data_IF_978313914266
#
_entry.id   IF_978313914266
#
_cell.length_a   1.000
_cell.length_b   1.000
_cell.length_c   1.000
_cell.angle_alpha   90.00
_cell.angle_beta   90.00
_cell.angle_gamma   90.00
#
_symmetry.space_group_name_H-M   'P 1'
#
loop_
_entity.id
_entity.type
_entity.pdbx_description
1 polymer ?
#
# COMPACT_ATOMS: atom_id res chain seq x y z
N UNK A 1 6.19 -8.38 13.24
CA UNK A 1 5.17 -8.55 12.45
C UNK A 1 5.00 -8.11 11.11
N UNK A 2 3.71 -7.20 12.28
CA UNK A 2 3.04 -6.24 11.06
C UNK A 2 3.70 -5.18 10.34
N UNK A 3 4.77 -4.75 10.46
CA UNK A 3 5.89 -4.05 9.33
C UNK A 3 6.18 -4.69 7.74
N UNK A 4 6.19 -5.90 8.14
CA UNK A 4 6.19 -7.11 6.96
C UNK A 4 5.56 -7.04 6.12
N UNK A 5 4.44 -7.45 7.12
CA UNK A 5 3.31 -7.44 6.44
C UNK A 5 2.37 -6.64 5.58
N UNK A 6 2.93 -5.31 6.24
CA UNK A 6 2.52 -4.07 5.51
C UNK A 6 3.15 -3.63 4.14
N UNK A 7 5.14 -3.91 4.19
CA UNK A 7 5.32 -3.73 3.09
C UNK A 7 5.17 -4.83 2.00
N UNK A 8 4.76 -6.50 2.20
CA UNK A 8 4.80 -7.26 1.24
C UNK A 8 3.21 -6.88 0.82
N UNK A 9 2.11 -6.09 1.28
CA UNK A 9 0.95 -6.28 0.78
C UNK A 9 1.28 -4.86 0.20
N UNK A 10 1.77 -3.45 0.69
CA UNK A 10 2.07 -2.60 -0.09
C UNK A 10 2.72 -2.89 -1.68
N UNK A 11 3.60 -3.69 -1.65
CA UNK A 11 4.68 -4.49 -2.88
C UNK A 11 3.27 -4.83 -3.58
N UNK A 12 2.10 -5.81 -2.99
CA UNK A 12 0.93 -6.68 -3.85
C UNK A 12 0.06 -5.77 -4.29
N UNK A 13 -0.28 -4.83 -3.71
CA UNK A 13 -0.82 -3.71 -4.00
C UNK A 13 -0.52 -2.23 -4.74
N UNK A 14 0.85 -2.03 -4.90
CA UNK A 14 0.94 -1.41 -6.14
C UNK A 14 1.05 -2.27 -7.03
N UNK A 15 1.59 -3.69 -7.66
CA UNK A 15 1.61 -4.40 -8.32
C UNK A 15 0.12 -4.68 -8.74
N UNK A 16 -0.98 -4.87 -8.40
CA UNK A 16 -2.24 -5.03 -8.53
C UNK A 16 -3.14 -3.06 -9.30
N UNK A 17 -2.40 -2.17 -8.20
CA UNK A 17 -2.59 -1.18 -8.80
C UNK A 17 -2.85 -0.84 -10.19
N UNK A 18 -1.32 -1.03 -10.82
CA UNK A 18 -0.76 -1.05 -12.21
C UNK A 18 -1.18 -1.93 -13.32
N UNK A 19 -1.69 -3.13 -12.58
CA UNK A 19 -2.43 -4.35 -13.16
C UNK A 19 -3.69 -3.74 -13.84
N UNK A 20 -4.69 -3.32 -12.67
CA UNK A 20 -5.82 -2.71 -13.07
C UNK A 20 -5.30 -1.11 -13.98
N UNK A 21 -4.99 -0.04 -13.28
CA UNK A 21 -4.72 1.05 -14.30
C UNK A 21 -3.03 0.95 -15.30
N UNK A 22 -3.17 0.10 -16.07
CA UNK A 22 -2.06 -0.04 -17.15
C UNK A 22 -1.44 0.83 -17.36
N UNK A 23 -2.16 2.06 -17.76
CA UNK A 23 -1.55 3.24 -17.89
C UNK A 23 -0.95 4.25 -17.32
N UNK A 24 -0.68 3.73 -15.99
CA UNK A 24 0.15 4.43 -14.70
C UNK A 24 1.15 2.90 -14.50
N UNK A 25 1.15 1.94 -14.45
CA UNK A 25 2.17 0.91 -14.53
C UNK A 25 4.06 1.47 -15.09
N UNK A 26 4.43 1.35 -13.97
CA UNK A 26 6.20 1.68 -14.28
C UNK A 26 7.09 0.38 -14.43
N UNK A 27 6.71 -0.38 -14.50
CA UNK A 27 6.73 -1.77 -14.85
C UNK A 27 7.13 -2.70 -13.29
N UNK A 28 7.45 -3.80 -13.33
CA UNK A 28 7.29 -4.45 -12.67
C UNK A 28 8.01 -4.39 -11.24
N UNK A 29 9.42 -4.39 -11.51
CA UNK A 29 10.18 -3.71 -10.39
C UNK A 29 10.13 -2.29 -9.58
N UNK A 30 9.32 -1.50 -10.51
CA UNK A 30 9.25 -0.18 -10.26
C UNK A 30 7.92 -0.28 -9.41
N UNK A 31 7.08 -1.11 -9.90
CA UNK A 31 5.71 -0.96 -9.30
C UNK A 31 5.92 -1.51 -7.74
N UNK A 32 6.84 -2.47 -7.51
CA UNK A 32 7.22 -3.16 -6.43
C UNK A 32 7.79 -2.11 -5.22
N UNK A 33 8.67 -1.56 -5.91
CA UNK A 33 9.49 -0.39 -5.03
C UNK A 33 8.30 0.77 -4.31
N UNK A 34 7.82 1.41 -5.51
CA UNK A 34 6.88 2.19 -5.14
C UNK A 34 5.55 1.62 -3.98
N UNK A 35 5.21 0.33 -4.37
CA UNK A 35 4.46 -0.11 -2.97
C UNK A 35 5.33 -0.75 -1.92
N UNK A 36 5.86 -0.67 -1.94
CA UNK A 36 6.93 -0.93 -0.62
C UNK A 36 6.44 0.13 0.27
N UNK A 37 7.09 1.39 -0.72
CA UNK A 37 7.11 2.61 0.26
C UNK A 37 6.08 3.30 0.37
N UNK A 38 5.01 2.91 -0.24
CA UNK A 38 3.27 3.23 -0.02
C UNK A 38 2.92 2.16 1.08
N UNK A 39 3.83 1.05 1.45
CA UNK A 39 3.04 0.25 2.35
C UNK A 39 3.88 0.60 3.74
N UNK A 40 5.34 1.11 3.79
CA UNK A 40 5.67 1.95 5.00
C UNK A 40 4.94 2.78 5.32
N UNK A 41 4.42 3.66 4.41
CA UNK A 41 3.82 5.51 4.54
C UNK A 41 2.56 4.74 4.99
N UNK A 42 1.60 3.86 4.39
CA UNK A 42 0.50 3.64 4.92
C UNK A 42 0.65 2.72 6.55
N UNK A 43 1.57 1.89 6.89
CA UNK A 43 1.73 1.37 8.39
C UNK A 43 1.85 2.55 8.92
N UNK A 44 2.50 3.61 8.65
CA UNK A 44 2.48 5.04 9.27
C UNK A 44 1.34 5.76 9.56
N UNK A 45 0.15 5.81 8.44
CA UNK A 45 -0.67 5.95 8.55
C UNK A 45 -1.34 4.75 9.64
N UNK A 46 -1.49 3.66 9.74
CA UNK A 46 -2.27 2.70 10.16
C UNK A 46 -1.75 2.89 11.89
N UNK A 47 -0.69 3.25 12.40
CA UNK A 47 -0.15 4.10 13.45
C UNK A 47 -0.79 5.38 13.91
N UNK A 48 -0.48 6.25 13.05
CA UNK A 48 -1.29 7.46 13.52
C UNK A 48 -2.91 7.54 13.35
N UNK A 49 -3.46 6.91 12.58
CA UNK A 49 -5.10 6.69 12.97
C UNK A 49 -5.95 6.10 13.82
N UNK A 50 -4.71 5.37 14.69
CA UNK A 50 -5.38 4.39 15.20
C UNK A 50 -5.08 3.21 15.21
N UNK A 51 -4.46 2.04 14.91
CA UNK A 51 -4.42 0.95 14.30
C UNK A 51 -5.02 -0.03 15.27
N UNK A 52 -5.34 -0.25 16.66
CA UNK A 52 -5.93 -0.64 17.33
C UNK A 52 -7.60 -0.78 16.87
N UNK A 53 -8.17 0.85 17.28
CA UNK A 53 -9.23 1.05 16.47
C UNK A 53 -9.86 0.30 15.17
N UNK A 54 -9.00 0.27 14.20
CA UNK A 54 -9.18 -0.35 12.51
C UNK A 54 -9.33 -1.74 13.13
N UNK A 55 -8.32 -2.31 13.38
CA UNK A 55 -8.05 -3.96 14.00
C UNK A 55 -9.38 -4.37 14.63
N UNK A 56 -9.69 -3.50 15.86
CA UNK A 56 -11.53 -3.78 16.07
C UNK A 56 -12.70 -4.04 15.50
N UNK A 57 -11.98 -3.15 14.20
CA UNK A 57 -13.33 -3.14 13.50
C UNK A 57 -13.21 -4.14 12.64
N UNK A 58 -11.97 -4.81 12.33
CA UNK A 58 -11.31 -6.20 11.69
C UNK A 58 -11.52 -7.05 12.20
N UNK A 59 -12.26 -7.46 13.25
CA UNK A 59 -12.59 -8.93 14.45
C UNK A 59 -11.92 -8.54 15.52
N UNK A 60 -10.73 -8.13 15.72
CA UNK A 60 -10.46 -7.49 16.74
C UNK A 60 -9.26 -8.66 17.18
N UNK A 61 -8.01 -8.56 18.22
CA UNK A 61 -6.91 -9.52 18.04
C UNK A 61 -6.12 -9.31 17.48
N UNK A 62 -5.36 -10.30 17.23
CA UNK A 62 -4.00 -10.32 16.08
C UNK A 62 -4.58 -10.41 14.83
N UNK A 63 -5.85 -11.02 14.77
CA UNK A 63 -6.04 -11.22 12.96
C UNK A 63 -6.64 -9.52 12.47
N UNK A 64 -7.31 -9.13 13.53
CA UNK A 64 -7.31 -7.54 12.88
C UNK A 64 -6.35 -6.71 13.27
N UNK A 65 -5.46 -7.02 14.19
CA UNK A 65 -4.04 -6.13 13.77
C UNK A 65 -3.22 -6.77 11.90
N UNK A 66 -3.18 -7.67 12.33
CA UNK A 66 -2.46 -8.16 10.49
C UNK A 66 -3.82 -7.92 10.12
N UNK A 67 -5.00 -7.74 9.63
CA UNK A 67 -5.80 -7.52 8.19
C UNK A 67 -6.04 -5.77 8.16
N UNK A 68 -5.86 -4.85 9.64
CA UNK A 68 -5.48 -3.57 9.55
C UNK A 68 -4.05 -3.15 8.38
N UNK A 69 -3.04 -3.94 8.72
CA UNK A 69 -1.81 -3.81 8.31
C UNK A 69 -1.79 -4.23 6.91
N UNK A 70 -2.23 -5.68 6.54
CA UNK A 70 -2.25 -5.70 4.99
C UNK A 70 -2.89 -4.51 4.91
N UNK A 71 -4.18 -4.19 4.94
CA UNK A 71 -5.18 -3.36 4.44
C UNK A 71 -4.51 -2.11 4.02
N UNK A 72 -3.69 -1.48 5.34
CA UNK A 72 -3.05 0.04 5.19
C UNK A 72 -1.47 0.23 3.88
N UNK A 73 -1.33 -0.95 4.57
CA UNK A 73 -0.47 -1.36 3.70
C UNK A 73 -0.54 -1.44 2.25
N UNK A 74 -1.41 -2.29 1.99
CA UNK A 74 -2.19 -2.28 0.04
C UNK A 74 -2.57 -1.17 -0.30
N UNK A 75 -3.21 -0.45 0.49
CA UNK A 75 -4.16 1.01 -0.12
C UNK A 75 -3.04 1.87 -0.15
N UNK A 76 -1.67 2.25 0.69
CA UNK A 76 -0.81 2.85 0.60
C UNK A 76 -0.17 2.80 -0.37
N UNK A 77 0.53 1.57 -0.58
CA UNK A 77 1.27 1.08 -2.08
C UNK A 77 0.38 1.37 -3.23
N UNK A 78 -1.16 0.82 -3.33
CA UNK A 78 -1.48 1.42 -4.73
C UNK A 78 -1.82 2.98 -4.96
N UNK A 79 -1.87 3.85 -3.57
CA UNK A 79 -1.94 4.99 -3.74
C UNK A 79 -0.77 5.87 -4.20
N UNK A 80 0.15 5.11 -3.53
CA UNK A 80 1.84 5.87 -4.19
C UNK A 80 2.19 5.58 -5.55
N UNK A 81 1.78 4.41 -5.91
CA UNK A 81 1.94 4.17 -7.52
C UNK A 81 1.35 5.11 -8.05
N UNK A 82 -0.06 4.67 -7.88
CA UNK A 82 -0.77 5.83 -9.08
C UNK A 82 -0.38 6.86 -8.68
N UNK A 83 0.12 7.57 -7.74
CA UNK A 83 0.86 9.19 -8.16
C UNK A 83 1.92 8.80 -8.18
N UNK A 84 2.75 8.46 -8.10
CA UNK A 84 3.87 8.58 -8.93
C UNK A 84 3.64 7.96 -11.24
N UNK A 85 2.78 7.09 -10.82
CA UNK A 85 1.89 6.53 -12.48
C UNK A 85 1.36 8.16 -13.02
N UNK A 86 0.58 8.69 -12.72
CA UNK A 86 0.44 10.22 -13.01
C UNK A 86 1.38 10.96 -13.04
N UNK A 87 2.39 11.61 -11.80
CA UNK A 87 3.59 12.42 -11.98
C UNK A 87 4.05 12.29 -13.29
N UNK A 88 5.15 10.90 -13.64
CA UNK A 88 4.95 10.61 -14.94
C UNK A 88 4.72 10.54 -16.38
N UNK A 89 3.34 10.55 -16.31
CA UNK A 89 2.44 10.78 -17.33
C UNK A 89 1.84 12.61 -17.72
N UNK A 90 2.34 13.27 -16.63
CA UNK A 90 2.42 14.88 -16.80
C UNK A 90 3.72 15.08 -17.17
N UNK A 91 4.76 14.64 -16.11
CA UNK A 91 5.97 15.17 -16.82
C UNK A 91 6.60 14.47 -18.37
N UNK A 92 6.32 13.58 -18.86
CA UNK A 92 6.54 12.87 -20.09
C UNK A 92 5.64 13.37 -21.31
N UNK A 93 4.80 14.12 -21.18
CA UNK A 93 4.40 14.71 -22.43
C UNK A 93 4.70 14.38 -23.46
#
# INVERSE_FOLDING_TARGET
MELLIALFSGATGGILAAAVYRALGLGFVVNAAAGVLGGLLGWQAAQTLGADALARLLGGGDAGMIATQALMGGLGGAVVLMSLGMARRLLVK
#
